data_IF_067275290686
#
_entry.id   IF_067275290686
#
_cell.length_a   1.000
_cell.length_b   1.000
_cell.length_c   1.000
_cell.angle_alpha   90.00
_cell.angle_beta   90.00
_cell.angle_gamma   90.00
#
_symmetry.space_group_name_H-M   'P 1'
#
loop_
_entity.id
_entity.type
_entity.pdbx_description
1 polymer ?
#
# COMPACT_ATOMS: atom_id res chain seq x y z
N UNK A 1 11.18 -5.50 4.26
CA UNK A 1 10.02 -6.12 3.60
C UNK A 1 8.82 -5.71 4.46
N UNK A 2 7.63 -5.08 3.97
CA UNK A 2 6.42 -4.55 4.38
C UNK A 2 5.68 -5.60 3.60
N UNK A 3 4.28 -6.06 4.26
CA UNK A 3 3.07 -6.75 3.35
C UNK A 3 1.72 -5.25 4.22
N UNK A 4 1.55 -5.02 2.92
CA UNK A 4 0.54 -3.89 2.72
C UNK A 4 -1.18 -4.65 2.70
N UNK A 5 -1.99 -4.39 4.19
CA UNK A 5 -2.84 -5.01 4.10
C UNK A 5 -4.03 -4.34 4.18
N UNK A 6 -5.57 -4.66 3.41
CA UNK A 6 -6.65 -3.72 4.15
C UNK A 6 -6.66 -3.85 5.51
N UNK A 7 -7.15 -2.15 5.87
CA UNK A 7 -7.75 -2.59 7.57
C UNK A 7 -8.96 -3.14 7.96
N UNK A 8 -9.78 -3.26 6.61
CA UNK A 8 -11.01 -3.90 6.97
C UNK A 8 -11.30 -4.96 6.91
N UNK A 9 -10.77 -5.86 5.45
CA UNK A 9 -10.57 -7.32 5.49
C UNK A 9 -9.96 -7.74 5.56
N UNK A 10 -8.52 -7.56 5.83
CA UNK A 10 -7.15 -7.62 6.26
C UNK A 10 -6.77 -8.51 4.99
N UNK A 11 -7.30 -8.62 3.65
CA UNK A 11 -6.50 -9.31 2.14
C UNK A 11 -5.11 -8.39 2.24
N UNK A 12 -4.37 -9.16 1.61
CA UNK A 12 -3.01 -8.66 0.92
C UNK A 12 -3.37 -7.90 -0.28
N UNK A 13 -3.11 -6.65 -0.03
CA UNK A 13 -2.69 -5.54 -1.34
C UNK A 13 -1.61 -5.77 -2.18
N UNK A 14 -0.22 -5.95 -1.94
CA UNK A 14 0.89 -5.68 -2.01
C UNK A 14 2.28 -5.84 -1.11
N UNK A 15 3.31 -6.46 -1.73
CA UNK A 15 4.67 -6.16 -0.86
C UNK A 15 4.96 -5.02 -1.24
N UNK A 16 5.62 -4.26 -0.40
CA UNK A 16 6.38 -3.06 -0.44
C UNK A 16 7.39 -2.76 0.27
N UNK A 17 8.59 -2.70 -0.18
CA UNK A 17 10.21 -2.79 0.28
C UNK A 17 10.21 -1.21 1.07
N UNK A 18 9.76 -1.03 2.41
CA UNK A 18 10.12 -0.26 2.58
C UNK A 18 11.17 0.22 3.37
N UNK A 19 12.28 1.31 2.55
CA UNK A 19 13.52 1.77 3.06
C UNK A 19 13.47 3.12 3.56
N UNK A 20 14.34 2.65 5.03
CA UNK A 20 13.99 4.23 5.97
C UNK A 20 13.17 4.15 7.02
N UNK A 21 13.40 5.21 8.21
CA UNK A 21 12.59 5.64 9.17
C UNK A 21 10.98 6.26 8.54
N UNK A 22 10.26 6.14 9.56
CA UNK A 22 9.03 6.61 8.78
C UNK A 22 7.62 5.69 8.21
N UNK A 23 6.37 6.55 8.21
CA UNK A 23 5.26 5.56 7.87
C UNK A 23 4.99 5.46 6.18
N UNK A 24 4.12 4.91 6.00
CA UNK A 24 3.86 4.39 4.42
C UNK A 24 3.21 4.92 4.26
N UNK A 25 2.77 6.52 4.00
CA UNK A 25 2.20 7.28 2.98
C UNK A 25 2.40 7.51 2.03
N UNK A 26 3.51 7.66 1.89
CA UNK A 26 3.78 7.44 0.49
C UNK A 26 4.78 6.35 -0.37
N UNK A 27 3.90 5.32 -0.92
CA UNK A 27 4.33 3.95 -1.78
C UNK A 27 4.34 4.01 -3.36
N UNK A 28 6.23 4.23 -3.40
CA UNK A 28 6.56 4.49 -4.76
C UNK A 28 6.93 3.27 -5.47
N UNK A 29 5.99 3.21 -6.56
CA UNK A 29 5.80 2.00 -7.20
C UNK A 29 6.97 1.53 -7.80
N UNK A 30 8.04 1.70 -8.04
CA UNK A 30 9.32 1.17 -7.71
C UNK A 30 9.92 0.18 -6.80
N UNK A 31 8.94 0.40 -5.81
CA UNK A 31 9.78 -0.41 -4.58
C UNK A 31 8.52 -1.58 -4.37
N UNK A 32 7.31 -1.91 -5.16
CA UNK A 32 6.20 -2.86 -4.83
C UNK A 32 6.86 -3.63 -5.53
N UNK A 33 7.15 -4.87 -4.95
CA UNK A 33 7.67 -6.05 -5.41
C UNK A 33 6.71 -7.03 -5.56
N UNK A 34 5.45 -6.90 -5.55
CA UNK A 34 4.54 -8.08 -5.70
C UNK A 34 2.80 -7.03 -5.71
N UNK A 35 2.16 -7.16 -6.54
CA UNK A 35 0.82 -6.85 -6.45
C UNK A 35 0.14 -8.22 -6.00
N UNK A 36 -1.12 -8.08 -5.13
CA UNK A 36 -2.20 -9.21 -5.05
C UNK A 36 -3.20 -8.71 -5.55
N UNK A 37 -3.98 -7.95 -4.80
CA UNK A 37 -5.39 -7.84 -4.67
C UNK A 37 -6.34 -5.94 -4.85
N UNK A 38 -5.96 -5.52 -5.68
CA UNK A 38 -6.24 -4.09 -5.91
C UNK A 38 -7.26 -3.77 -7.00
N UNK A 39 -8.08 -2.74 -6.78
CA UNK A 39 -9.04 -2.31 -7.77
C UNK A 39 -8.32 -0.68 -7.81
N UNK A 40 -7.99 -0.18 -9.36
CA UNK A 40 -8.38 1.43 -9.80
C UNK A 40 -9.61 1.80 -10.23
N UNK A 41 -9.94 2.68 -9.64
CA UNK A 41 -11.05 3.28 -9.76
C UNK A 41 -10.46 4.72 -10.17
N UNK A 42 -10.41 5.12 -11.86
CA UNK A 42 -10.05 6.02 -11.84
C UNK A 42 -9.23 6.67 -11.32
N UNK A 43 -8.58 7.80 -10.21
CA UNK A 43 -7.71 7.94 -9.61
C UNK A 43 -7.27 7.26 -7.96
N UNK A 44 -8.35 6.26 -7.70
CA UNK A 44 -8.39 5.81 -6.59
C UNK A 44 -8.22 4.46 -6.49
N UNK A 45 -7.23 3.93 -5.26
CA UNK A 45 -7.04 2.63 -5.30
C UNK A 45 -7.97 1.82 -4.59
N UNK A 46 -8.75 0.94 -4.82
CA UNK A 46 -9.27 0.18 -3.99
C UNK A 46 -9.07 -0.79 -3.41
N UNK A 47 -9.35 -1.57 -2.47
CA UNK A 47 -9.37 -2.93 -1.86
C UNK A 47 -10.55 -3.63 -2.74
N UNK A 48 -10.66 -4.81 -2.73
CA UNK A 48 -11.93 -5.92 -3.85
C UNK A 48 -13.47 -5.49 -2.68
N UNK A 49 -13.04 -5.33 -1.12
CA UNK A 49 -13.71 -5.32 -0.12
C UNK A 49 -14.56 -3.89 -0.18
N UNK A 50 -14.36 -2.90 -1.37
CA UNK A 50 -14.96 -1.70 -1.56
C UNK A 50 -14.06 -0.55 -0.53
N UNK A 51 -12.83 -0.91 -0.17
CA UNK A 51 -12.57 0.18 0.98
C UNK A 51 -11.36 1.08 -0.01
N UNK A 52 -11.85 2.24 0.13
CA UNK A 52 -10.64 3.48 -0.28
C UNK A 52 -9.39 3.44 0.18
N UNK A 53 -8.49 2.93 -0.41
CA UNK A 53 -6.67 2.50 0.26
C UNK A 53 -5.91 3.34 0.16
N UNK A 54 -5.93 4.00 -1.31
CA UNK A 54 -4.85 5.55 -1.73
C UNK A 54 -5.42 6.31 -2.52
N UNK A 55 -4.72 6.91 -3.43
CA UNK A 55 -4.74 7.57 -4.80
C UNK A 55 -3.64 7.45 -5.25
N UNK A 56 -3.56 6.97 -6.69
CA UNK A 56 -2.48 7.02 -7.65
C UNK A 56 -1.88 7.89 -8.22
N UNK A 57 -0.79 9.08 -7.97
CA UNK A 57 -0.35 9.87 -8.41
C UNK A 57 0.62 9.83 -9.24
N UNK A 58 0.74 8.60 -9.95
CA UNK A 58 1.50 8.28 -11.16
C UNK A 58 2.84 7.69 -10.94
N UNK A 59 3.58 8.16 -10.27
CA UNK A 59 4.83 7.78 -9.61
C UNK A 59 4.91 6.90 -8.53
N UNK A 60 3.58 8.06 -7.24
CA UNK A 60 3.52 6.78 -6.00
C UNK A 60 2.34 6.60 -5.95
N UNK A 61 1.66 5.75 -4.79
CA UNK A 61 0.54 5.98 -4.57
C UNK A 61 0.54 6.66 -2.68
N UNK A 62 -0.51 7.65 -3.12
CA UNK A 62 -0.55 8.36 -2.23
C UNK A 62 -1.87 7.35 -0.83
N UNK A 63 -0.85 7.14 -0.05
CA UNK A 63 -1.86 6.11 1.01
C UNK A 63 -3.02 6.57 1.94
N UNK A 64 -4.01 6.74 2.33
CA UNK A 64 -4.66 6.91 3.34
C UNK A 64 -4.48 6.64 4.41
N UNK A 65 -4.34 7.13 5.52
CA UNK A 65 -3.75 6.78 6.65
C UNK A 65 -5.05 5.80 7.33
N UNK A 66 -5.00 4.82 7.97
CA UNK A 66 -5.77 4.05 8.98
C UNK A 66 -6.75 3.22 7.59
N UNK A 67 -6.65 3.33 6.47
CA UNK A 67 -7.80 2.38 5.44
C UNK A 67 -6.84 1.62 5.52
N UNK A 68 -5.53 1.32 5.43
CA UNK A 68 -4.23 -0.10 5.31
C UNK A 68 -3.75 0.22 6.72
N UNK A 69 -3.03 -1.76 6.75
CA UNK A 69 -2.01 -1.81 8.25
C UNK A 69 -1.28 -2.96 7.20
N UNK A 70 -0.33 -2.53 7.44
CA UNK A 70 1.09 -3.66 7.42
C UNK A 70 1.95 -3.98 8.43
N UNK A 71 2.46 -5.32 7.93
CA UNK A 71 3.37 -6.27 8.55
C UNK A 71 4.66 -6.38 7.99
N UNK A 72 5.94 -6.87 8.98
CA UNK A 72 6.81 -7.19 8.19
C UNK A 72 8.00 -6.38 9.08
N UNK A 73 9.45 -6.16 8.63
CA UNK A 73 10.82 -5.61 9.01
C UNK A 73 10.60 -4.23 7.71
N UNK A 74 10.76 -3.50 8.45
CA UNK A 74 11.51 -2.52 7.71
C UNK A 74 13.05 -2.11 7.15
N UNK A 75 13.86 -2.19 6.02
CA UNK A 75 15.00 -1.82 5.88
C UNK A 75 15.67 -0.33 6.68
N UNK A 76 16.85 -1.03 7.41
CA UNK A 76 17.59 -0.05 7.90
C UNK A 76 18.49 0.22 7.09
N UNK A 77 18.79 0.84 6.29
CA UNK A 77 19.75 1.36 5.39
C UNK A 77 20.22 2.45 5.51
#
# INVERSE_FOLDING_TARGET
>A
MLIIKCAACRNKLWKYDKIGPGEVLRCHKDRIQKMFNHEIRGHKIHCPCGREIGIDKGSCYKMIAKSFTYRGSKRNS
#
